data_IF_111178540225
#
_entry.id   IF_111178540225
#
_cell.length_a   1.000
_cell.length_b   1.000
_cell.length_c   1.000
_cell.angle_alpha   90.00
_cell.angle_beta   90.00
_cell.angle_gamma   90.00
#
_symmetry.space_group_name_H-M   'P 1'
#
loop_
_entity.id
_entity.type
_entity.pdbx_description
1 polymer ?
#
# COMPACT_ATOMS: atom_id res chain seq x y z
N UNK A 1 -11.01 -10.23 21.83
CA UNK A 1 -10.73 -10.74 20.43
C UNK A 1 -9.61 -10.71 19.89
N UNK A 2 -8.95 -11.74 19.75
CA UNK A 2 -7.42 -11.23 18.86
C UNK A 2 -7.62 -11.25 17.99
N UNK A 3 -6.72 -10.38 17.48
CA UNK A 3 -6.07 -10.11 15.82
C UNK A 3 -5.61 -11.25 15.25
N UNK A 4 -4.84 -12.09 15.86
CA UNK A 4 -4.08 -13.40 15.80
C UNK A 4 -5.16 -14.20 15.44
N UNK A 5 -5.17 -15.27 14.39
CA UNK A 5 -5.91 -16.61 14.42
C UNK A 5 -5.13 -17.56 15.66
N UNK A 6 -6.07 -18.71 16.72
CA UNK A 6 -5.98 -19.11 17.04
C UNK A 6 -4.04 -20.00 17.04
N UNK A 7 -3.26 -19.86 17.51
CA UNK A 7 -1.43 -19.98 17.86
C UNK A 7 -2.13 -21.20 18.36
N UNK A 8 -1.05 -22.55 18.04
CA UNK A 8 -0.98 -23.78 18.46
C UNK A 8 0.59 -24.09 18.37
N UNK A 9 1.23 -24.35 19.11
CA UNK A 9 2.57 -24.88 19.87
C UNK A 9 2.85 -25.79 19.60
N UNK A 10 3.42 -26.71 18.34
CA UNK A 10 3.66 -27.93 17.78
C UNK A 10 5.32 -28.52 18.73
N UNK A 11 5.55 -29.49 19.33
CA UNK A 11 6.58 -30.00 20.19
C UNK A 11 7.28 -30.34 21.57
N UNK A 12 8.48 -30.14 21.84
CA UNK A 12 8.49 -30.23 23.41
C UNK A 12 8.61 -29.03 24.04
N UNK A 13 8.96 -29.24 25.29
CA UNK A 13 8.64 -28.34 26.33
C UNK A 13 10.17 -27.50 26.68
N UNK A 14 11.61 -28.03 26.10
CA UNK A 14 12.69 -27.64 26.06
C UNK A 14 13.43 -26.43 25.25
N UNK A 15 14.09 -26.50 25.07
CA UNK A 15 14.76 -25.23 24.57
C UNK A 15 14.79 -23.40 25.21
N UNK A 16 15.28 -22.55 24.72
CA UNK A 16 15.14 -21.16 25.17
C UNK A 16 13.85 -20.60 23.95
N UNK A 17 13.23 -19.90 24.95
CA UNK A 17 11.85 -19.23 23.59
C UNK A 17 12.77 -18.12 22.75
N UNK A 18 11.80 -18.30 21.76
CA UNK A 18 12.03 -17.56 20.46
C UNK A 18 11.03 -16.42 20.02
N UNK A 19 11.03 -15.28 19.80
CA UNK A 19 9.93 -14.66 19.51
C UNK A 19 10.52 -14.03 17.64
N UNK A 20 9.59 -13.73 16.84
CA UNK A 20 10.08 -13.28 15.44
C UNK A 20 8.91 -12.85 14.80
N UNK A 21 8.56 -11.95 14.61
CA UNK A 21 7.34 -11.18 13.78
C UNK A 21 7.21 -9.98 13.43
N UNK A 22 6.78 -9.41 12.67
CA UNK A 22 6.49 -8.32 12.01
C UNK A 22 5.38 -7.50 12.33
N UNK A 23 4.92 -7.74 13.07
CA UNK A 23 3.21 -7.35 14.28
C UNK A 23 3.42 -5.59 14.22
N UNK A 24 4.33 -5.51 14.72
CA UNK A 24 4.54 -4.13 14.79
C UNK A 24 4.95 -2.79 13.62
N UNK A 25 4.98 -3.66 12.53
CA UNK A 25 5.37 -2.84 11.47
C UNK A 25 4.86 -3.54 9.93
N UNK A 26 3.70 -4.20 9.79
CA UNK A 26 3.20 -5.11 9.02
C UNK A 26 4.17 -6.28 8.63
N UNK A 27 5.68 -6.29 8.79
CA UNK A 27 5.80 -7.43 7.99
C UNK A 27 5.67 -8.72 7.74
N UNK A 28 5.80 -9.52 6.74
CA UNK A 28 5.51 -10.79 7.10
C UNK A 28 6.20 -11.67 6.40
N UNK A 29 6.16 -13.39 6.45
CA UNK A 29 7.23 -13.74 6.04
C UNK A 29 7.38 -14.46 5.02
N UNK A 30 8.16 -14.12 4.63
CA UNK A 30 8.93 -13.75 2.89
C UNK A 30 9.64 -15.52 2.89
N UNK A 31 10.27 -15.89 3.75
CA UNK A 31 11.17 -17.02 3.08
C UNK A 31 10.98 -17.90 4.02
N UNK A 32 11.18 -19.41 4.28
CA UNK A 32 11.87 -20.37 4.96
C UNK A 32 12.51 -21.34 4.42
N UNK A 33 13.71 -21.45 5.45
CA UNK A 33 14.87 -22.57 5.28
C UNK A 33 14.16 -23.63 6.67
N UNK A 34 14.51 -24.79 6.06
CA UNK A 34 14.42 -26.02 6.94
C UNK A 34 15.25 -26.71 6.80
N UNK A 35 16.32 -26.96 8.29
CA UNK A 35 17.25 -28.34 8.33
C UNK A 35 16.45 -29.63 9.34
N UNK A 36 16.63 -31.03 8.24
CA UNK A 36 15.71 -32.25 8.95
C UNK A 36 16.69 -32.38 9.45
N UNK A 37 16.49 -33.32 10.67
CA UNK A 37 17.80 -34.60 10.99
C UNK A 37 16.80 -35.83 11.19
N UNK A 38 16.86 -36.81 11.62
CA UNK A 38 16.38 -38.24 11.88
C UNK A 38 14.86 -38.17 12.66
N UNK A 39 15.46 -37.19 13.98
CA UNK A 39 14.10 -37.95 15.10
C UNK A 39 13.53 -36.13 14.95
N UNK A 40 13.75 -35.18 14.42
CA UNK A 40 13.57 -33.65 14.53
C UNK A 40 13.57 -32.54 13.70
N UNK A 41 13.11 -31.63 13.70
CA UNK A 41 13.70 -30.71 12.68
C UNK A 41 14.71 -29.89 13.40
N UNK A 42 16.00 -29.68 12.76
CA UNK A 42 17.44 -28.97 13.63
C UNK A 42 17.29 -27.75 13.98
N UNK A 43 16.96 -26.87 12.35
CA UNK A 43 16.77 -25.48 12.49
C UNK A 43 16.01 -25.10 11.29
N UNK A 44 15.67 -24.05 11.69
CA UNK A 44 14.86 -23.14 10.68
C UNK A 44 15.40 -22.01 10.90
N UNK A 45 15.39 -21.34 9.52
CA UNK A 45 15.74 -20.08 9.46
C UNK A 45 14.95 -19.05 8.47
N UNK A 46 14.08 -17.58 9.36
CA UNK A 46 13.43 -17.26 8.74
C UNK A 46 13.61 -15.83 8.11
N UNK A 47 12.89 -15.09 6.85
CA UNK A 47 12.62 -13.69 6.51
C UNK A 47 11.81 -13.16 6.63
N UNK A 48 11.69 -11.92 6.86
CA UNK A 48 10.46 -11.28 6.65
C UNK A 48 10.47 -10.65 5.79
N UNK A 49 9.65 -9.55 5.43
CA UNK A 49 9.45 -8.63 3.62
C UNK A 49 9.83 -7.40 4.38
N UNK A 50 10.09 -6.60 5.54
CA UNK A 50 10.83 -5.42 5.77
C UNK A 50 12.85 -5.99 6.07
N UNK A 51 13.23 -7.60 5.46
CA UNK A 51 14.57 -7.76 4.99
C UNK A 51 15.23 -8.51 6.57
N UNK A 52 14.66 -8.40 7.79
CA UNK A 52 15.21 -8.99 8.93
C UNK A 52 14.86 -10.43 8.59
N UNK A 53 16.32 -11.62 9.05
CA UNK A 53 16.03 -12.74 9.52
C UNK A 53 16.72 -13.01 10.80
N UNK A 54 16.10 -14.33 11.45
CA UNK A 54 16.92 -14.77 12.04
C UNK A 54 16.78 -16.41 11.67
N UNK A 55 17.62 -17.00 12.35
CA UNK A 55 17.86 -18.68 12.31
C UNK A 55 17.77 -18.66 13.97
N UNK A 56 16.99 -20.21 14.35
CA UNK A 56 17.00 -21.08 15.51
C UNK A 56 17.05 -22.43 15.46
N UNK A 57 17.90 -22.76 16.52
CA UNK A 57 18.39 -24.28 16.08
C UNK A 57 19.88 -24.07 15.55
N UNK A 58 20.53 -25.41 15.66
CA UNK A 58 22.03 -25.94 14.91
C UNK A 58 21.56 -26.30 13.61
N UNK A 59 21.84 -25.85 12.22
CA UNK A 59 22.05 -25.91 11.25
C UNK A 59 22.67 -27.31 11.17
N UNK A 60 22.21 -28.53 10.37
CA UNK A 60 22.97 -29.81 9.66
C UNK A 60 22.58 -30.51 8.84
N UNK A 61 23.25 -31.38 7.88
CA UNK A 61 22.72 -31.26 6.49
C UNK A 61 22.65 -30.56 6.14
N UNK A 62 21.57 -31.05 4.66
CA UNK A 62 21.00 -30.17 3.46
C UNK A 62 19.56 -29.34 4.02
N UNK A 63 19.31 -28.62 3.59
CA UNK A 63 17.94 -27.95 4.05
C UNK A 63 17.07 -28.39 2.99
N UNK A 64 15.82 -27.84 3.17
CA UNK A 64 14.78 -27.36 2.32
C UNK A 64 14.30 -25.72 2.56
N UNK A 65 13.63 -25.32 1.23
CA UNK A 65 13.80 -23.69 1.40
C UNK A 65 12.41 -23.58 0.37
N UNK A 66 11.46 -22.42 0.96
CA UNK A 66 10.73 -22.16 0.55
C UNK A 66 10.21 -20.47 0.36
N UNK A 67 10.26 -19.47 -0.62
CA UNK A 67 10.26 -18.58 -0.62
C UNK A 67 9.02 -17.87 -1.66
N UNK A 68 7.91 -17.18 -1.03
CA UNK A 68 6.87 -16.42 -1.23
C UNK A 68 6.69 -15.91 -2.44
N UNK A 69 6.20 -16.00 -2.90
CA UNK A 69 5.48 -14.67 -4.21
C UNK A 69 4.98 -13.92 -3.46
N UNK A 70 4.80 -12.73 -4.65
CA UNK A 70 4.14 -11.72 -4.20
C UNK A 70 2.91 -12.06 -4.45
N UNK A 71 1.54 -11.72 -3.27
CA UNK A 71 0.33 -12.28 -3.17
C UNK A 71 0.34 -14.05 -2.49
N UNK A 72 1.43 -14.39 -2.13
CA UNK A 72 0.91 -16.07 -2.32
C UNK A 72 1.08 -16.09 -0.53
N UNK A 73 0.04 -16.39 -0.17
CA UNK A 73 -0.27 -16.77 1.35
C UNK A 73 -1.06 -17.80 1.44
N UNK A 74 -0.76 -18.57 2.72
CA UNK A 74 -0.87 -19.96 3.22
C UNK A 74 -2.43 -20.57 3.33
N UNK A 75 -2.70 -21.33 2.23
CA UNK A 75 -3.91 -22.25 2.34
C UNK A 75 -4.37 -23.19 3.26
N UNK A 76 -3.08 -23.87 3.43
CA UNK A 76 -3.45 -24.50 5.04
C UNK A 76 -1.67 -24.58 5.77
N UNK A 77 -1.55 -25.61 6.70
CA UNK A 77 -0.54 -25.63 7.37
C UNK A 77 -1.09 -26.41 8.30
N UNK A 78 0.09 -28.06 8.36
CA UNK A 78 0.28 -29.18 9.74
C UNK A 78 1.25 -29.09 9.95
N UNK A 79 1.48 -29.04 11.27
CA UNK A 79 2.73 -29.45 11.96
C UNK A 79 2.69 -31.18 12.61
N UNK A 80 3.94 -30.88 12.86
CA UNK A 80 3.96 -32.70 13.52
C UNK A 80 4.98 -32.25 14.57
N UNK A 81 4.74 -33.39 15.55
CA UNK A 81 5.63 -33.56 16.69
C UNK A 81 6.18 -34.60 16.41
N UNK A 82 7.92 -34.95 16.71
CA UNK A 82 8.41 -36.22 17.02
C UNK A 82 8.01 -37.49 17.05
N UNK A 83 6.67 -37.13 17.48
CA UNK A 83 5.96 -38.38 18.37
C UNK A 83 6.34 -38.86 19.22
N UNK A 84 7.12 -38.50 20.27
CA UNK A 84 7.93 -38.37 20.98
C UNK A 84 7.49 -37.30 22.35
N UNK A 85 6.93 -36.15 21.60
CA UNK A 85 6.72 -35.41 22.39
C UNK A 85 7.67 -34.32 22.78
N UNK A 86 8.90 -34.49 22.00
CA UNK A 86 9.95 -33.16 22.67
C UNK A 86 10.03 -32.76 21.52
N UNK A 87 10.62 -32.76 20.40
CA UNK A 87 10.61 -31.82 19.07
C UNK A 87 9.77 -31.33 18.54
N UNK A 88 9.88 -30.14 17.68
CA UNK A 88 9.10 -30.11 16.10
C UNK A 88 9.81 -31.48 15.56
N UNK A 89 8.89 -32.51 14.25
CA UNK A 89 8.77 -33.30 13.72
C UNK A 89 8.99 -32.73 12.25
N UNK A 90 7.68 -32.21 11.44
CA UNK A 90 7.18 -31.54 10.21
C UNK A 90 7.01 -30.74 9.98
N UNK A 91 6.95 -30.36 9.28
CA UNK A 91 6.51 -29.25 8.95
C UNK A 91 5.32 -28.93 7.41
N UNK A 92 4.10 -28.73 7.18
CA UNK A 92 3.59 -28.72 5.85
C UNK A 92 3.06 -27.34 5.43
N UNK A 93 3.40 -26.91 4.24
CA UNK A 93 2.88 -25.21 4.07
C UNK A 93 1.95 -25.59 2.58
N UNK A 94 0.96 -25.85 2.23
CA UNK A 94 0.25 -25.47 1.11
C UNK A 94 -0.18 -23.75 1.11
N UNK A 95 0.12 -23.21 -0.13
CA UNK A 95 -0.62 -22.21 -0.43
C UNK A 95 -1.71 -21.57 -1.19
N UNK A 96 -2.53 -20.72 -1.84
CA UNK A 96 -3.44 -20.28 -2.30
C UNK A 96 -2.78 -20.29 -3.85
N UNK A 97 -1.43 -20.61 -4.87
CA UNK A 97 -0.91 -20.74 -5.64
C UNK A 97 -0.53 -22.57 -5.62
N UNK A 98 -1.21 -22.85 -5.11
CA UNK A 98 -1.11 -24.30 -5.19
C UNK A 98 0.05 -25.23 -4.85
N UNK A 99 1.10 -24.38 -4.69
CA UNK A 99 2.62 -25.14 -3.77
C UNK A 99 2.59 -25.48 -3.28
N UNK A 100 3.47 -26.57 -2.51
CA UNK A 100 3.43 -27.27 -1.49
C UNK A 100 4.90 -27.51 -0.91
N UNK A 101 5.07 -27.11 0.81
CA UNK A 101 6.44 -26.99 1.47
C UNK A 101 6.14 -28.01 2.15
N UNK A 102 7.24 -29.31 2.28
CA UNK A 102 7.26 -30.26 3.27
C UNK A 102 8.30 -31.06 3.79
N UNK A 103 9.50 -29.79 4.93
CA UNK A 103 10.54 -30.35 5.53
C UNK A 103 9.90 -30.98 6.39
N UNK A 104 10.67 -32.45 6.94
CA UNK A 104 9.97 -33.89 7.37
C UNK A 104 11.70 -34.48 7.89
N UNK A 105 11.66 -34.90 9.40
CA UNK A 105 12.63 -35.54 9.80
C UNK A 105 12.76 -36.99 8.98
N UNK A 106 14.15 -37.58 9.28
CA UNK A 106 14.16 -38.35 8.24
C UNK A 106 14.28 -39.94 8.85
N UNK A 107 14.39 -40.35 10.02
CA UNK A 107 14.45 -41.73 10.21
C UNK A 107 13.05 -41.98 10.97
N UNK A 108 12.58 -41.30 11.52
CA UNK A 108 11.62 -41.54 12.46
C UNK A 108 10.36 -41.61 11.73
N UNK A 109 8.93 -41.82 12.17
CA UNK A 109 7.95 -41.94 11.07
C UNK A 109 6.78 -41.20 11.43
N UNK A 110 6.40 -39.80 11.10
CA UNK A 110 4.92 -39.35 11.74
C UNK A 110 4.06 -40.07 12.23
N UNK A 111 3.50 -39.25 13.22
CA UNK A 111 2.49 -39.84 13.98
C UNK A 111 1.47 -38.74 13.84
N UNK A 112 0.80 -38.20 15.03
CA UNK A 112 -0.24 -37.20 15.08
C UNK A 112 -0.23 -36.25 13.95
N UNK A 113 -0.77 -36.02 12.77
CA UNK A 113 -0.70 -34.40 12.11
C UNK A 113 -1.83 -33.34 13.28
N UNK A 114 -1.08 -32.34 13.04
CA UNK A 114 -2.05 -31.33 13.63
C UNK A 114 -2.36 -30.21 12.53
N UNK A 115 -3.19 -30.23 11.85
CA UNK A 115 -3.82 -28.98 11.58
C UNK A 115 -4.28 -27.94 11.68
N UNK A 116 -3.20 -26.58 11.86
CA UNK A 116 -3.36 -25.35 12.14
C UNK A 116 -4.09 -24.18 11.13
N UNK A 117 -5.24 -23.93 12.07
CA UNK A 117 -6.19 -23.04 11.45
C UNK A 117 -5.29 -21.61 10.94
N UNK A 118 -5.18 -21.19 9.67
CA UNK A 118 -4.36 -20.12 9.69
C UNK A 118 -4.81 -18.87 8.86
N UNK A 119 -6.19 -18.64 9.35
CA UNK A 119 -7.09 -17.66 9.80
C UNK A 119 -7.11 -16.84 7.60
N UNK A 120 -6.40 -15.67 7.74
CA UNK A 120 -6.01 -15.09 6.82
C UNK A 120 -5.46 -15.52 5.60
N UNK A 121 -4.03 -16.46 6.11
CA UNK A 121 -3.01 -17.29 5.64
C UNK A 121 -1.68 -16.27 5.95
N UNK A 122 -2.35 -14.96 6.10
CA UNK A 122 -1.11 -14.34 6.18
C UNK A 122 -0.37 -14.00 7.45
N UNK A 123 0.70 -15.06 7.33
CA UNK A 123 1.67 -15.18 8.66
C UNK A 123 2.49 -14.09 8.59
N UNK A 124 2.66 -13.65 9.80
CA UNK A 124 3.75 -12.50 10.56
C UNK A 124 4.54 -12.85 10.96
N UNK A 125 4.83 -14.30 11.27
CA UNK A 125 6.35 -14.85 11.53
C UNK A 125 5.96 -15.86 12.73
N UNK A 126 7.29 -16.49 13.07
CA UNK A 126 7.05 -17.80 14.50
C UNK A 126 7.28 -16.88 15.67
N UNK A 127 7.38 -18.52 16.53
CA UNK A 127 7.39 -18.67 17.71
C UNK A 127 7.60 -19.66 18.34
N UNK A 128 8.21 -19.89 19.20
CA UNK A 128 8.36 -21.29 19.92
C UNK A 128 9.54 -21.03 20.99
N UNK A 129 10.48 -22.73 20.70
CA UNK A 129 11.28 -22.67 21.74
C UNK A 129 13.18 -23.61 20.72
N UNK A 130 13.53 -22.92 21.45
CA UNK A 130 15.20 -24.23 20.55
C UNK A 130 16.45 -24.25 21.34
N UNK A 131 16.99 -24.75 20.92
CA UNK A 131 18.43 -25.04 21.65
C UNK A 131 19.49 -25.67 20.32
N UNK A 132 19.66 -26.66 20.40
CA UNK A 132 20.17 -27.44 19.63
C UNK A 132 19.46 -27.96 18.24
N UNK A 133 18.16 -28.29 18.70
CA UNK A 133 17.11 -28.56 17.83
C UNK A 133 16.02 -27.65 18.19
N UNK A 134 15.05 -27.50 16.84
CA UNK A 134 13.65 -27.00 17.17
C UNK A 134 12.55 -27.51 18.00
N UNK A 135 12.70 -27.42 19.48
CA UNK A 135 12.03 -27.96 20.80
C UNK A 135 10.68 -27.86 20.29
N UNK A 136 10.02 -26.34 19.83
CA UNK A 136 8.41 -26.25 19.48
C UNK A 136 8.79 -25.23 18.43
N UNK A 137 7.21 -25.11 18.18
CA UNK A 137 7.34 -24.11 16.64
C UNK A 137 5.77 -23.69 16.71
N UNK A 138 5.40 -22.28 16.46
CA UNK A 138 3.96 -22.10 16.14
C UNK A 138 4.32 -21.01 15.21
N UNK A 139 3.29 -21.09 14.51
CA UNK A 139 3.28 -19.72 12.94
C UNK A 139 2.39 -18.81 13.64
N UNK A 140 2.54 -17.29 13.28
CA UNK A 140 1.61 -16.45 14.06
C UNK A 140 0.74 -15.89 12.44
N UNK A 141 -0.42 -16.25 12.73
CA UNK A 141 -1.27 -15.86 11.37
C UNK A 141 -2.30 -14.73 11.96
N UNK A 142 -2.20 -13.58 10.81
CA UNK A 142 -4.04 -12.86 11.15
C UNK A 142 -5.03 -13.58 10.71
N UNK A 143 -5.68 -13.20 12.06
CA UNK A 143 -6.94 -13.90 11.70
C UNK A 143 -7.60 -13.29 10.56
N UNK A 144 -8.97 -14.25 9.56
CA UNK A 144 -9.73 -13.59 8.87
C UNK A 144 -10.10 -12.77 8.82
N UNK A 145 -9.28 -11.65 7.59
CA UNK A 145 -9.43 -10.03 7.04
C UNK A 145 -10.86 -9.60 6.98
N UNK A 146 -11.16 -8.80 7.80
CA UNK A 146 -12.73 -8.11 6.65
C UNK A 146 -12.65 -6.97 5.75
N UNK A 147 -10.97 -6.11 6.73
CA UNK A 147 -10.87 -4.56 5.72
C UNK A 147 -9.45 -4.63 5.64
N UNK A 148 -8.77 -3.99 5.02
CA UNK A 148 -7.18 -3.65 5.41
C UNK A 148 -7.53 -2.06 5.33
N UNK A 149 -6.91 -0.90 6.07
CA UNK A 149 -7.58 0.72 5.85
C UNK A 149 -5.56 0.88 5.89
N UNK A 150 -5.62 2.58 4.88
CA UNK A 150 -4.51 3.07 5.21
C UNK A 150 -5.25 4.59 5.49
N UNK A 151 -5.39 4.88 7.08
CA UNK A 151 -5.59 5.96 7.87
C UNK A 151 -5.13 7.02 8.33
N UNK A 152 -5.21 8.21 8.66
CA UNK A 152 -4.40 8.82 9.58
C UNK A 152 -3.64 9.33 8.74
N UNK A 153 -3.42 9.60 7.18
CA UNK A 153 -1.97 10.02 6.24
C UNK A 153 -1.90 11.57 6.89
N UNK A 154 -0.93 11.57 6.90
CA UNK A 154 -0.20 13.28 6.61
C UNK A 154 1.04 13.37 5.75
N UNK A 155 1.06 14.63 5.22
CA UNK A 155 2.27 14.89 4.39
C UNK A 155 2.48 16.07 5.05
N UNK A 156 3.91 15.88 5.09
CA UNK A 156 4.84 16.70 6.68
C UNK A 156 5.38 17.64 5.70
N UNK A 157 5.33 17.86 4.25
CA UNK A 157 6.49 18.92 3.84
C UNK A 157 5.55 19.17 2.72
N UNK A 158 4.20 19.37 2.89
CA UNK A 158 3.20 20.11 2.02
C UNK A 158 3.59 21.35 2.09
N UNK A 159 3.01 22.15 3.21
CA UNK A 159 3.03 23.46 2.61
C UNK A 159 5.13 24.04 2.55
N UNK A 160 5.77 23.56 2.55
CA UNK A 160 7.05 23.93 2.28
C UNK A 160 7.63 23.46 0.55
N UNK A 161 6.67 22.47 0.05
CA UNK A 161 6.77 22.56 -1.72
C UNK A 161 6.42 23.44 -2.32
N UNK A 162 7.15 23.88 -3.32
CA UNK A 162 6.68 24.96 -4.09
C UNK A 162 6.34 23.83 -5.68
N UNK A 163 5.09 23.50 -5.72
CA UNK A 163 4.84 23.13 -6.98
C UNK A 163 5.29 23.72 -8.55
N UNK A 164 5.89 22.69 -8.95
CA UNK A 164 6.08 23.26 -10.40
C UNK A 164 4.56 22.75 -11.25
N UNK A 165 4.62 23.78 -12.01
CA UNK A 165 3.03 24.22 -12.30
C UNK A 165 3.49 24.89 -14.22
N UNK A 166 2.91 23.61 -14.67
CA UNK A 166 2.81 23.63 -16.34
C UNK A 166 1.34 24.48 -17.14
N UNK A 167 1.20 26.07 -17.06
CA UNK A 167 0.52 26.15 -17.56
C UNK A 167 -0.17 25.75 -19.21
N UNK A 168 -1.30 25.13 -19.23
CA UNK A 168 -1.72 24.47 -20.86
C UNK A 168 -2.92 25.39 -21.20
N UNK A 169 -2.77 25.83 -22.39
CA UNK A 169 -3.85 26.26 -23.19
C UNK A 169 -4.74 25.30 -23.41
N UNK A 170 -6.22 25.91 -23.00
CA UNK A 170 -7.69 25.35 -23.02
C UNK A 170 -7.86 25.42 -24.64
N UNK A 171 -7.68 27.29 -24.85
CA UNK A 171 -8.50 27.52 -26.40
C UNK A 171 -8.13 29.65 -25.78
N UNK A 172 -7.85 29.86 -27.32
CA UNK A 172 -7.56 31.55 -27.44
C UNK A 172 -8.47 31.71 -28.57
N UNK A 173 -8.86 33.28 -28.30
CA UNK A 173 -9.82 33.53 -29.05
C UNK A 173 -9.52 34.92 -29.33
N UNK A 174 -9.68 35.58 -30.42
CA UNK A 174 -9.84 37.10 -30.37
C UNK A 174 -10.87 37.80 -31.42
N UNK A 175 -11.51 38.67 -30.71
CA UNK A 175 -12.81 39.56 -31.40
C UNK A 175 -12.40 41.12 -31.86
N UNK A 176 -13.19 40.74 -32.58
CA UNK A 176 -12.80 42.57 -33.24
C UNK A 176 -14.12 42.85 -33.59
N UNK A 177 -14.58 44.23 -32.83
CA UNK A 177 -15.85 44.99 -33.04
C UNK A 177 -15.07 46.37 -33.86
N UNK A 178 -15.55 46.29 -35.41
CA UNK A 178 -15.33 47.23 -36.19
C UNK A 178 -16.66 48.64 -36.24
N UNK A 179 -17.66 48.24 -35.33
CA UNK A 179 -18.89 48.73 -34.86
C UNK A 179 -18.77 49.89 -34.29
N UNK A 180 -19.76 50.98 -34.52
CA UNK A 180 -20.12 52.02 -33.40
C UNK A 180 -21.10 52.02 -31.76
N UNK A 181 -21.30 50.06 -31.76
CA UNK A 181 -22.47 49.85 -30.87
C UNK A 181 -21.13 48.68 -30.07
N UNK A 182 -21.58 48.33 -28.94
CA UNK A 182 -21.04 47.36 -27.84
C UNK A 182 -21.41 46.02 -28.78
N UNK A 183 -20.48 45.07 -28.73
CA UNK A 183 -20.62 43.66 -29.17
C UNK A 183 -21.11 42.71 -27.78
N UNK A 184 -21.67 41.58 -27.97
CA UNK A 184 -21.72 40.36 -27.06
C UNK A 184 -21.42 39.05 -27.82
N UNK A 185 -20.30 38.29 -27.23
CA UNK A 185 -20.41 36.85 -27.97
C UNK A 185 -20.32 35.72 -26.44
N UNK A 186 -20.41 34.32 -26.28
CA UNK A 186 -20.02 33.81 -25.47
C UNK A 186 -19.07 32.94 -25.89
N UNK A 187 -18.03 32.53 -25.47
CA UNK A 187 -17.02 31.00 -26.06
C UNK A 187 -17.56 30.13 -24.88
N UNK A 188 -17.76 28.93 -25.63
CA UNK A 188 -17.91 27.43 -24.57
C UNK A 188 -16.83 26.97 -25.51
N UNK A 189 -16.36 26.13 -24.34
CA UNK A 189 -14.50 24.97 -24.57
C UNK A 189 -15.19 24.12 -23.35
N UNK A 190 -14.22 23.13 -23.58
CA UNK A 190 -14.37 21.84 -22.33
C UNK A 190 -12.62 21.49 -22.32
N UNK A 191 -12.49 20.94 -21.12
CA UNK A 191 -11.04 20.25 -21.12
C UNK A 191 -11.41 18.90 -20.09
N UNK A 192 -11.02 17.90 -20.77
CA UNK A 192 -10.41 16.59 -19.57
C UNK A 192 -9.35 16.54 -19.43
N UNK A 193 -9.36 16.56 -17.83
CA UNK A 193 -8.27 16.44 -16.77
C UNK A 193 -8.77 15.32 -16.19
N UNK A 194 -7.01 14.77 -16.30
CA UNK A 194 -6.83 13.61 -15.56
C UNK A 194 -6.10 13.34 -14.36
N UNK A 195 -6.73 13.52 -12.90
CA UNK A 195 -6.07 13.56 -11.76
C UNK A 195 -5.30 11.99 -11.01
N UNK A 196 -4.83 12.09 -11.02
CA UNK A 196 -4.18 11.18 -10.13
C UNK A 196 -3.46 11.29 -8.97
N UNK A 197 -3.30 9.94 -7.83
CA UNK A 197 -2.86 9.70 -6.67
C UNK A 197 -2.62 8.50 -6.49
N UNK A 198 -1.12 8.29 -5.77
CA UNK A 198 -0.50 7.24 -5.50
C UNK A 198 -0.02 6.78 -4.19
N UNK A 199 -0.49 6.27 -3.32
CA UNK A 199 0.28 6.19 -1.74
C UNK A 199 1.57 4.97 -1.93
N UNK A 200 2.72 5.15 -1.81
CA UNK A 200 3.66 3.48 -1.93
C UNK A 200 3.76 3.35 -0.49
N UNK A 201 3.54 1.87 -0.28
CA UNK A 201 3.71 1.29 0.96
C UNK A 201 5.08 0.40 1.25
N UNK A 202 5.55 0.20 2.43
CA UNK A 202 7.01 -0.51 2.45
C UNK A 202 6.31 -2.13 2.81
N UNK A 203 7.54 -3.24 2.90
CA UNK A 203 7.00 -4.43 3.51
C UNK A 203 6.39 -4.94 2.47
N UNK A 204 6.27 -4.57 1.70
CA UNK A 204 5.24 -5.38 -0.12
C UNK A 204 3.87 -5.76 0.56
N UNK A 205 3.57 -4.62 1.41
CA UNK A 205 2.10 -4.31 2.34
C UNK A 205 1.08 -5.01 0.86
N UNK A 206 1.26 -3.59 0.05
CA UNK A 206 0.30 -4.04 -1.64
C UNK A 206 0.16 -5.29 -1.96
N UNK A 207 1.00 -6.09 -2.20
CA UNK A 207 0.88 -7.94 -2.38
C UNK A 207 -0.10 -8.47 -0.76
N UNK A 208 0.44 -8.05 -0.16
CA UNK A 208 -0.59 -9.36 0.62
C UNK A 208 -1.70 -8.62 1.37
N UNK A 209 -2.00 -7.26 1.30
CA UNK A 209 -3.41 -6.59 1.98
C UNK A 209 -3.89 -6.24 0.46
N UNK A 210 -5.22 -6.12 0.46
CA UNK A 210 -6.28 -4.94 -0.34
C UNK A 210 -6.58 -3.83 0.53
N UNK A 211 -5.77 -2.90 0.03
CA UNK A 211 -5.78 -1.78 1.11
C UNK A 211 -6.98 -0.54 0.61
N UNK A 212 -7.65 -0.06 1.63
CA UNK A 212 -8.26 1.09 0.80
C UNK A 212 -7.54 2.16 1.55
N UNK A 213 -7.42 3.53 0.62
CA UNK A 213 -6.70 4.29 1.28
C UNK A 213 -7.66 5.26 1.84
N UNK A 214 -7.72 6.08 2.97
CA UNK A 214 -8.68 6.93 3.80
C UNK A 214 -8.09 8.06 3.96
N UNK A 215 -7.77 9.25 3.18
CA UNK A 215 -6.83 10.48 3.63
C UNK A 215 -7.75 10.98 2.42
N UNK A 216 -7.25 12.73 2.69
CA UNK A 216 -7.60 13.74 2.23
C UNK A 216 -6.26 14.15 0.83
N UNK A 217 -6.75 14.37 -0.22
CA UNK A 217 -5.63 14.20 -1.48
C UNK A 217 -5.18 15.65 -1.52
N UNK A 218 -3.85 16.19 -1.61
CA UNK A 218 -3.51 17.30 -2.15
C UNK A 218 -4.10 17.61 -3.26
N UNK A 219 -4.57 18.86 -3.37
CA UNK A 219 -5.20 19.95 -4.25
C UNK A 219 -3.99 21.21 -4.49
N UNK A 220 -4.35 21.56 -6.12
CA UNK A 220 -3.25 23.06 -6.47
C UNK A 220 -3.88 24.02 -6.27
N UNK A 221 -3.88 25.14 -5.63
CA UNK A 221 -4.38 26.40 -5.59
C UNK A 221 -3.59 27.58 -6.35
N UNK A 222 -3.98 28.60 -6.71
CA UNK A 222 -3.33 29.70 -7.11
C UNK A 222 -3.27 30.86 -5.89
N UNK A 223 -2.15 31.66 -5.52
CA UNK A 223 -2.46 32.72 -4.40
C UNK A 223 -1.60 33.54 -5.20
N UNK A 224 -1.67 34.87 -4.48
CA UNK A 224 -0.95 35.99 -4.95
C UNK A 224 0.29 35.74 -4.91
N UNK A 225 1.60 35.30 -4.38
CA UNK A 225 2.55 34.79 -3.77
C UNK A 225 3.14 33.43 -5.22
N UNK A 226 2.29 32.75 -6.29
CA UNK A 226 2.27 32.17 -7.05
C UNK A 226 1.37 31.04 -6.89
N UNK A 227 2.01 29.54 -6.46
CA UNK A 227 1.01 28.46 -6.46
C UNK A 227 1.08 27.88 -5.35
N UNK A 228 0.28 26.97 -4.03
CA UNK A 228 0.45 26.48 -3.04
C UNK A 228 -0.50 25.02 -3.54
N UNK A 229 -0.19 23.90 -2.61
CA UNK A 229 -0.65 23.01 -2.18
C UNK A 229 -1.35 22.44 -1.08
N UNK A 230 -3.17 22.36 -0.88
CA UNK A 230 -3.44 22.23 0.23
C UNK A 230 -4.14 20.99 0.11
N UNK A 231 -4.92 20.75 1.47
CA UNK A 231 -5.45 19.18 1.14
C UNK A 231 -6.91 19.41 1.88
N UNK A 232 -8.12 18.98 0.89
CA UNK A 232 -9.40 18.85 0.86
C UNK A 232 -9.96 18.09 1.92
N UNK A 233 -10.92 17.22 1.95
CA UNK A 233 -12.04 16.64 2.69
C UNK A 233 -11.36 15.10 2.75
N UNK A 234 -11.26 14.43 3.45
CA UNK A 234 -11.26 12.86 3.35
C UNK A 234 -12.07 11.76 2.46
N UNK A 235 -11.48 11.35 1.75
CA UNK A 235 -12.86 10.24 1.17
C UNK A 235 -11.77 9.04 0.67
N UNK A 236 -12.19 8.04 0.20
CA UNK A 236 -11.60 6.52 0.02
C UNK A 236 -11.32 6.73 -1.46
N UNK A 237 -10.19 5.60 -1.39
CA UNK A 237 -9.22 5.45 -2.77
C UNK A 237 -8.80 4.03 -2.92
N UNK A 238 -8.04 3.87 -3.94
CA UNK A 238 -7.14 2.85 -3.93
C UNK A 238 -5.78 3.17 -3.78
N UNK A 239 -4.79 1.93 -3.38
CA UNK A 239 -3.41 2.67 -3.63
C UNK A 239 -2.96 3.48 -4.48
N UNK A 240 -3.48 3.07 -5.98
CA UNK A 240 -3.41 4.09 -7.10
C UNK A 240 -4.86 4.19 -7.51
N UNK A 241 -5.24 5.71 -8.30
CA UNK A 241 -6.24 6.13 -8.17
C UNK A 241 -5.86 7.29 -9.48
N UNK A 242 -7.07 7.02 -10.97
CA UNK A 242 -7.33 7.84 -11.72
C UNK A 242 -8.58 8.38 -11.64
N UNK A 243 -8.56 9.88 -11.84
CA UNK A 243 -9.83 10.25 -11.73
C UNK A 243 -10.21 11.27 -13.12
N UNK A 244 -10.79 10.38 -14.23
CA UNK A 244 -11.11 11.80 -15.48
C UNK A 244 -12.61 12.72 -15.23
N UNK A 245 -12.12 13.48 -15.60
CA UNK A 245 -13.36 15.02 -15.17
C UNK A 245 -13.20 15.74 -16.50
N UNK A 246 -14.06 15.85 -17.42
CA UNK A 246 -14.46 17.11 -18.29
C UNK A 246 -14.94 18.19 -17.65
N UNK A 247 -14.20 18.91 -17.35
CA UNK A 247 -14.67 20.45 -17.22
C UNK A 247 -15.63 21.45 -18.19
N UNK A 248 -16.06 21.93 -18.16
CA UNK A 248 -16.82 22.64 -19.25
C UNK A 248 -17.09 24.18 -18.79
N UNK A 249 -16.06 25.25 -19.43
CA UNK A 249 -16.18 26.59 -19.57
C UNK A 249 -17.43 27.23 -20.66
N UNK A 250 -18.05 28.38 -20.02
CA UNK A 250 -19.07 29.18 -20.74
C UNK A 250 -18.96 30.49 -20.12
N UNK A 251 -18.47 31.92 -20.94
CA UNK A 251 -17.91 32.63 -20.83
C UNK A 251 -18.05 33.58 -21.54
N UNK A 252 -19.09 34.64 -21.22
CA UNK A 252 -19.69 36.20 -21.96
C UNK A 252 -18.49 36.72 -22.31
N UNK A 253 -18.37 37.51 -23.41
CA UNK A 253 -17.32 38.73 -23.70
C UNK A 253 -18.07 39.47 -24.22
N UNK A 254 -18.20 40.94 -24.18
CA UNK A 254 -18.23 42.29 -24.72
C UNK A 254 -17.36 42.92 -25.42
N UNK A 255 -17.46 43.19 -26.09
CA UNK A 255 -16.35 43.90 -26.99
C UNK A 255 -16.94 45.41 -27.29
N UNK A 256 -16.43 45.86 -26.49
CA UNK A 256 -16.79 47.58 -26.81
C UNK A 256 -16.48 47.97 -28.61
N UNK A 257 -16.91 49.26 -28.83
CA UNK A 257 -16.75 50.25 -30.09
C UNK A 257 -15.29 49.91 -30.74
N UNK A 258 -14.84 49.92 -31.61
CA UNK A 258 -13.97 50.18 -32.29
C UNK A 258 -12.58 49.36 -31.50
N UNK A 259 -12.72 48.25 -30.78
CA UNK A 259 -11.83 47.63 -29.78
C UNK A 259 -11.44 46.25 -30.37
N UNK A 260 -10.76 45.63 -29.85
CA UNK A 260 -10.34 44.20 -29.95
C UNK A 260 -10.30 43.39 -28.38
N UNK A 261 -10.82 42.31 -28.19
CA UNK A 261 -10.79 41.50 -27.55
C UNK A 261 -10.04 40.09 -27.70
N UNK A 262 -9.34 39.99 -26.86
CA UNK A 262 -8.04 38.56 -26.86
C UNK A 262 -8.58 38.04 -25.49
N UNK A 263 -8.98 36.65 -25.38
CA UNK A 263 -9.47 35.81 -24.56
C UNK A 263 -8.61 34.89 -24.47
N UNK A 264 -7.96 34.15 -23.54
CA UNK A 264 -7.25 33.09 -23.62
C UNK A 264 -7.75 32.22 -21.93
N UNK A 265 -7.77 31.23 -22.38
CA UNK A 265 -8.46 30.00 -21.28
C UNK A 265 -7.32 29.36 -20.77
N UNK A 266 -6.82 29.22 -19.77
CA UNK A 266 -5.39 28.34 -19.27
C UNK A 266 -5.69 27.37 -18.38
N UNK A 267 -5.08 26.56 -17.79
CA UNK A 267 -4.86 26.01 -16.79
C UNK A 267 -3.95 25.39 -16.10
N UNK A 268 -3.53 25.58 -14.87
CA UNK A 268 -2.17 24.73 -14.59
C UNK A 268 -1.98 23.33 -13.62
N UNK A 269 -1.19 22.45 -14.25
CA UNK A 269 -0.91 20.92 -14.17
C UNK A 269 0.32 21.23 -13.54
N UNK A 270 0.05 20.43 -12.00
CA UNK A 270 1.35 19.84 -11.10
C UNK A 270 1.26 18.81 -11.15
N UNK A 271 2.70 17.89 -11.15
CA UNK A 271 2.92 16.78 -10.80
C UNK A 271 4.13 16.60 -9.65
N UNK A 272 4.32 15.95 -8.47
CA UNK A 272 4.78 16.36 -7.46
C UNK A 272 4.42 14.99 -6.28
N UNK A 273 5.69 14.84 -5.68
CA UNK A 273 6.12 13.28 -4.66
C UNK A 273 6.23 14.24 -3.89
N UNK A 274 5.59 13.66 -2.66
CA UNK A 274 5.43 14.13 -1.10
C UNK A 274 5.54 12.88 -0.14
N UNK A 275 6.86 13.03 1.08
CA UNK A 275 6.45 12.27 2.12
C UNK A 275 4.91 12.05 2.27
N UNK A 276 4.72 11.34 2.79
CA UNK A 276 3.45 10.71 4.26
C UNK A 276 4.02 9.74 4.93
N UNK A 277 2.50 10.00 5.74
CA UNK A 277 3.05 9.21 7.64
C UNK A 277 1.55 8.66 7.25
N UNK A 278 1.24 7.17 7.57
CA UNK A 278 -0.01 6.86 7.72
C UNK A 278 -0.07 5.97 9.35
N UNK A 279 -0.90 5.23 9.34
CA UNK A 279 -1.71 4.09 10.02
C UNK A 279 -2.21 2.90 8.99
N UNK A 280 -1.37 1.93 8.87
CA UNK A 280 -2.64 0.47 8.53
C UNK A 280 -3.54 0.46 9.56
N UNK A 281 -4.80 -0.61 9.29
CA UNK A 281 -5.58 -0.74 10.20
C UNK A 281 -5.85 -2.28 9.46
N UNK A 282 -6.03 -3.02 9.81
CA UNK A 282 -6.41 -4.73 9.74
C UNK A 282 -7.48 -5.15 10.43
N UNK A 283 -8.70 -4.85 10.04
CA UNK A 283 -10.45 -5.24 11.04
C UNK A 283 -10.23 -6.72 10.90
N UNK A 284 -10.23 -7.27 11.20
CA UNK A 284 -10.82 -9.01 11.64
C UNK A 284 -12.54 -9.29 11.58
N UNK A 285 -13.12 -10.23 11.15
CA UNK A 285 -14.22 -11.04 11.12
C UNK A 285 -14.65 -10.52 12.54
N UNK A 286 -13.91 -10.79 13.38
CA UNK A 286 -13.98 -10.93 15.11
C UNK A 286 -14.34 -9.84 15.89
N UNK A 287 -14.20 -9.00 14.74
CA UNK A 287 -13.90 -7.32 15.34
C UNK A 287 -12.59 -6.66 16.44
N UNK A 288 -11.79 -7.32 16.04
CA UNK A 288 -10.36 -7.29 16.69
C UNK A 288 -9.72 -6.75 15.47
N UNK A 289 -8.87 -5.86 15.67
CA UNK A 289 -7.88 -4.75 14.84
C UNK A 289 -6.73 -4.82 15.25
N UNK A 290 -5.57 -5.08 14.51
CA UNK A 290 -4.24 -4.97 13.80
C UNK A 290 -3.89 -3.22 13.80
N UNK A 291 -3.23 -2.86 14.48
CA UNK A 291 -2.98 -1.44 13.60
C UNK A 291 -0.83 -1.09 13.86
N UNK A 292 -0.47 -0.70 12.80
CA UNK A 292 0.98 -0.13 12.67
C UNK A 292 1.10 0.84 11.91
N UNK A 293 2.21 1.43 12.22
CA UNK A 293 2.45 2.92 11.66
C UNK A 293 3.26 2.61 10.17
N UNK A 294 3.14 3.34 9.17
CA UNK A 294 4.05 3.01 7.94
C UNK A 294 3.80 4.48 7.46
N UNK A 295 5.42 4.53 6.47
CA UNK A 295 5.35 5.70 5.68
C UNK A 295 5.86 5.59 4.57
N UNK A 296 5.30 6.44 3.31
CA UNK A 296 5.62 6.50 2.25
C UNK A 296 6.14 7.52 0.97
N UNK A 297 6.27 7.61 -0.08
CA UNK A 297 5.76 9.09 -0.83
C UNK A 297 4.58 8.91 -1.52
N UNK A 298 4.24 9.65 -1.92
CA UNK A 298 2.73 9.78 -2.30
C UNK A 298 2.64 10.54 -3.67
N UNK A 299 2.27 10.69 -4.70
CA UNK A 299 2.42 10.81 -5.82
C UNK A 299 1.12 11.69 -6.32
N UNK A 300 1.27 12.58 -6.88
CA UNK A 300 -0.11 13.47 -7.35
C UNK A 300 0.31 13.92 -8.72
N UNK A 301 -1.03 13.88 -9.28
CA UNK A 301 -1.13 15.03 -10.63
C UNK A 301 -2.86 15.40 -10.21
N UNK A 302 -2.70 17.08 -10.09
CA UNK A 302 -3.16 17.69 -9.93
C UNK A 302 -3.54 18.97 -11.25
N UNK A 303 -4.93 19.66 -10.67
CA UNK A 303 -5.07 21.39 -11.58
C UNK A 303 -5.46 21.72 -10.92
N UNK A 304 -5.07 23.54 -11.25
CA UNK A 304 -5.52 24.32 -10.92
C UNK A 304 -7.27 24.74 -11.57
N UNK A 305 -8.46 25.71 -10.65
CA UNK A 305 -9.22 25.85 -11.43
C UNK A 305 -8.61 26.37 -12.98
N UNK A 306 -9.52 26.47 -13.95
CA UNK A 306 -8.99 27.78 -14.87
C UNK A 306 -9.17 28.99 -15.02
N UNK A 307 -7.84 29.00 -15.44
CA UNK A 307 -7.59 30.66 -15.56
C UNK A 307 -8.08 31.60 -16.90
N UNK A 308 -9.19 32.81 -16.84
CA UNK A 308 -9.56 32.76 -17.98
C UNK A 308 -8.92 34.68 -18.26
N UNK A 309 -8.34 35.14 -18.86
CA UNK A 309 -7.36 36.28 -19.30
C UNK A 309 -8.38 37.01 -20.37
N UNK A 310 -8.37 38.42 -19.72
CA UNK A 310 -9.36 39.17 -21.22
C UNK A 310 -8.44 40.45 -21.28
N UNK A 311 -7.87 40.23 -22.83
CA UNK A 311 -6.90 41.74 -23.21
C UNK A 311 -7.71 42.79 -24.00
N UNK A 312 -8.14 43.70 -23.58
CA UNK A 312 -8.62 45.09 -24.55
C UNK A 312 -6.84 45.34 -25.30
N UNK A 313 -7.08 45.92 -26.27
CA UNK A 313 -6.52 46.42 -27.25
C UNK A 313 -7.06 47.64 -28.22
N UNK A 314 -6.48 48.48 -28.67
CA UNK A 314 -6.70 49.62 -29.56
C UNK A 314 -6.01 48.81 -30.92
N UNK A 315 -7.39 49.30 -31.68
CA UNK A 315 -7.42 49.02 -33.03
C UNK A 315 -5.96 49.12 -33.88
N UNK A 316 -5.09 47.91 -33.74
CA UNK A 316 -4.21 47.95 -35.03
C UNK A 316 -4.79 48.60 -36.32
N UNK A 317 -4.12 49.62 -36.70
CA UNK A 317 -3.71 50.23 -37.63
C UNK A 317 -3.05 49.39 -39.10
#
# INVERSE_FOLDING_TARGET
>A
MSYLAPTYTIGGKGGSEFDFDGITNGATLKQIWVWAGGWQIKAIKVWLTDGRSMQFGEPGGMFSQFEFEDGEHFSSLSLWGNGAGTRLGAIKIKTNKSREFFPKMTDWGLKTEYPIDVGSGICMGISGSAGADIDCLCFKFINTIKSTKLTNVHYPTLHSLLPNVAVEEIKSMTYHNNTTEAQEYTIETSKTITKKSSWSVTNKLEASFNMEVKAAVPGLVEISAGFSLTVGSESSYGLENTEEKTELFSFPVKVPPGKTIDVDITIGRASFDLPYTGTVQVTCYNGSVLEFKTSGTYKGVTYTDAKITVIESGKNM
#
